data_IF_763840213437
#
_entry.id   IF_763840213437
#
_cell.length_a   1.000
_cell.length_b   1.000
_cell.length_c   1.000
_cell.angle_alpha   90.00
_cell.angle_beta   90.00
_cell.angle_gamma   90.00
#
_symmetry.space_group_name_H-M   'P 1'
#
loop_
_entity.id
_entity.type
_entity.pdbx_description
1 polymer ?
#
# COMPACT_ATOMS: atom_id res chain seq x y z
N UNK A 1 4.36 9.73 11.00
CA UNK A 1 4.15 10.01 9.95
C UNK A 1 3.27 11.37 9.66
N UNK A 2 3.43 12.54 8.78
CA UNK A 2 3.09 13.82 8.23
C UNK A 2 2.26 13.62 7.68
N UNK A 3 1.77 12.57 6.55
CA UNK A 3 0.32 12.42 5.65
C UNK A 3 1.44 11.58 4.39
N UNK A 4 -0.23 10.94 3.98
CA UNK A 4 0.59 9.77 3.26
C UNK A 4 -0.94 10.00 2.25
N UNK A 5 -0.96 10.04 0.64
CA UNK A 5 -2.02 10.26 -0.27
C UNK A 5 -0.81 9.39 -2.00
N UNK A 6 -2.24 8.63 -2.44
CA UNK A 6 -1.18 8.09 -3.13
C UNK A 6 -1.95 7.52 -4.46
N UNK A 7 -2.12 6.95 -5.54
CA UNK A 7 -2.53 6.52 -6.52
C UNK A 7 -2.69 4.58 -6.56
N UNK A 8 -3.25 3.72 -6.05
CA UNK A 8 -2.94 2.17 -5.59
C UNK A 8 -3.18 1.59 -7.55
N UNK A 9 -4.21 2.50 -8.61
CA UNK A 9 -4.09 1.87 -9.77
C UNK A 9 -3.89 2.72 -10.90
N UNK A 10 -2.69 2.39 -11.65
CA UNK A 10 -1.98 3.23 -12.71
C UNK A 10 -2.72 4.41 -13.57
N UNK A 11 -3.85 5.17 -13.30
CA UNK A 11 -4.22 5.95 -13.57
C UNK A 11 -3.77 7.68 -14.64
N UNK A 12 -2.56 7.42 -13.99
CA UNK A 12 -1.69 8.64 -14.60
C UNK A 12 -0.30 7.90 -15.02
N UNK A 13 0.24 8.84 -15.59
CA UNK A 13 1.95 8.26 -15.85
C UNK A 13 2.36 8.73 -14.66
N UNK A 14 3.71 7.85 -14.35
CA UNK A 14 4.72 8.19 -13.08
C UNK A 14 4.62 9.21 -12.49
N UNK A 15 5.61 10.02 -13.74
CA UNK A 15 5.87 11.80 -13.26
C UNK A 15 4.79 12.30 -12.36
N UNK A 16 3.34 12.61 -13.50
CA UNK A 16 1.95 12.87 -13.16
C UNK A 16 1.42 12.68 -11.89
N UNK A 17 1.38 11.29 -11.75
CA UNK A 17 1.06 10.28 -10.09
C UNK A 17 2.41 11.40 -9.27
N UNK A 18 3.19 11.25 -9.36
CA UNK A 18 4.02 11.34 -8.06
C UNK A 18 4.05 12.75 -7.93
N UNK A 19 3.76 14.05 -8.72
CA UNK A 19 3.57 15.01 -8.45
C UNK A 19 2.38 15.10 -7.84
N UNK A 20 1.19 14.76 -7.86
CA UNK A 20 0.03 15.28 -7.90
C UNK A 20 -0.23 14.60 -5.84
N UNK A 21 0.62 13.22 -6.01
CA UNK A 21 0.73 12.39 -4.62
C UNK A 21 2.03 13.07 -3.57
N UNK A 22 2.86 14.18 -4.31
CA UNK A 22 3.57 14.65 -3.50
C UNK A 22 2.87 15.75 -2.83
N UNK A 23 2.33 16.73 -3.04
CA UNK A 23 1.35 18.06 -3.31
C UNK A 23 0.57 17.35 -1.94
N UNK A 24 -0.96 16.35 -2.65
CA UNK A 24 -1.85 16.17 -1.83
C UNK A 24 -0.92 15.75 -0.53
N UNK A 25 -0.32 14.82 -0.81
CA UNK A 25 0.59 14.24 0.81
C UNK A 25 0.85 15.62 1.63
N UNK A 26 0.93 16.63 1.49
CA UNK A 26 1.71 17.64 2.05
C UNK A 26 0.47 18.89 1.92
N UNK A 27 -0.41 19.04 1.46
CA UNK A 27 -1.51 19.76 1.85
C UNK A 27 -3.23 19.33 1.64
N UNK A 28 -3.36 17.95 1.36
CA UNK A 28 -4.66 17.88 1.17
C UNK A 28 -5.23 16.18 2.08
N UNK A 29 -4.12 15.77 2.91
CA UNK A 29 -4.47 14.94 3.76
C UNK A 29 -5.44 14.99 4.86
N UNK A 30 -6.85 14.67 4.72
CA UNK A 30 -7.71 15.11 5.98
C UNK A 30 -7.60 15.01 7.13
N UNK A 31 -6.16 14.09 7.50
CA UNK A 31 -6.08 13.55 8.46
C UNK A 31 -5.18 14.63 9.13
N UNK A 32 -4.33 15.09 8.66
CA UNK A 32 -2.91 16.55 9.10
C UNK A 32 -3.86 17.71 8.59
N UNK A 33 -2.82 19.04 9.13
CA UNK A 33 -2.72 20.09 8.87
C UNK A 33 -1.77 20.18 7.55
N UNK A 34 -2.08 21.11 6.51
CA UNK A 34 -0.89 21.15 5.46
C UNK A 34 0.44 21.70 6.33
N UNK A 35 1.54 20.93 5.15
CA UNK A 35 2.59 20.77 5.57
C UNK A 35 3.58 22.50 5.32
N UNK A 36 3.60 22.97 6.27
CA UNK A 36 4.19 24.89 6.41
C UNK A 36 5.63 24.50 5.35
N UNK A 37 6.09 25.69 4.92
CA UNK A 37 7.31 25.76 4.17
C UNK A 37 8.34 25.43 5.13
N UNK A 38 8.46 26.30 6.24
CA UNK A 38 9.27 25.95 7.36
C UNK A 38 9.34 24.55 7.82
N UNK A 39 8.56 23.73 7.88
CA UNK A 39 8.28 22.39 8.13
C UNK A 39 9.17 21.36 7.28
N UNK A 40 9.32 21.92 6.13
CA UNK A 40 10.28 20.61 5.02
C UNK A 40 11.09 20.07 5.08
N UNK A 41 12.46 21.45 5.27
CA UNK A 41 13.49 21.31 6.39
C UNK A 41 13.59 20.04 7.64
N UNK A 42 12.69 19.96 8.09
CA UNK A 42 12.63 18.80 8.55
C UNK A 42 11.50 17.42 8.85
N UNK A 43 11.50 17.33 7.39
CA UNK A 43 10.22 16.37 7.13
C UNK A 43 11.64 15.09 6.33
N UNK A 44 11.83 13.59 6.54
CA UNK A 44 11.85 13.15 5.87
C UNK A 44 11.32 12.79 4.49
N UNK A 45 11.33 12.46 3.47
CA UNK A 45 10.26 12.14 2.30
C UNK A 45 10.32 10.87 1.82
N UNK A 46 9.21 10.12 1.71
CA UNK A 46 8.98 8.28 1.54
C UNK A 46 8.25 8.67 -0.12
N UNK A 47 8.79 7.88 -0.92
CA UNK A 47 8.09 7.67 -2.57
C UNK A 47 7.68 5.63 -2.52
N UNK A 48 6.61 5.25 -2.55
CA UNK A 48 6.22 3.92 -2.63
C UNK A 48 5.88 3.74 -4.33
N UNK A 49 7.09 2.92 -4.97
CA UNK A 49 6.08 2.85 -6.36
C UNK A 49 6.10 1.28 -6.54
N UNK A 50 4.61 1.04 -7.01
CA UNK A 50 3.81 0.07 -7.23
C UNK A 50 3.95 -0.29 -8.54
N UNK A 51 4.14 -2.10 -8.34
CA UNK A 51 3.49 -2.77 -9.48
C UNK A 51 2.10 -2.18 -10.29
N UNK A 52 1.53 -2.33 -11.12
CA UNK A 52 0.18 -2.74 -11.62
C UNK A 52 -0.37 -3.96 -10.92
N UNK A 53 -2.00 -3.70 -10.16
CA UNK A 53 -2.01 -4.57 -9.37
C UNK A 53 -2.66 -5.87 -10.19
N UNK A 54 -2.09 -7.15 -10.03
CA UNK A 54 -3.21 -8.06 -11.00
C UNK A 54 -3.70 -9.11 -9.87
N UNK A 55 -5.16 -9.52 -10.68
CA UNK A 55 -6.29 -10.62 -9.72
C UNK A 55 -5.56 -11.84 -9.63
N UNK A 56 -5.61 -11.88 -8.61
CA UNK A 56 -5.26 -13.71 -8.34
C UNK A 56 -6.29 -14.19 -8.46
N UNK A 57 -6.06 -15.59 -9.78
CA UNK A 57 -6.83 -16.49 -9.90
C UNK A 57 -6.53 -17.87 -9.46
N UNK A 58 -7.79 -17.81 -8.51
CA UNK A 58 -8.53 -19.35 -8.08
C UNK A 58 -9.60 -20.15 -8.47
N UNK A 59 -9.15 -21.03 -8.21
CA UNK A 59 -10.70 -22.06 -8.52
C UNK A 59 -11.33 -22.15 -7.01
N UNK A 60 -10.82 -22.12 -5.63
CA UNK A 60 -11.55 -22.23 -4.29
C UNK A 60 -10.79 -21.12 -3.99
N UNK A 61 -11.55 -20.48 -2.83
CA UNK A 61 -10.91 -19.16 -1.77
C UNK A 61 -9.82 -19.75 -1.05
N UNK A 62 -9.42 -20.93 -0.67
CA UNK A 62 -8.38 -22.17 0.09
C UNK A 62 -7.75 -21.61 -0.99
N UNK A 63 -6.88 -21.67 -1.94
CA UNK A 63 -5.68 -21.67 -2.49
C UNK A 63 -5.20 -19.80 -2.30
N UNK A 64 -5.85 -19.43 -1.93
CA UNK A 64 -5.28 -17.40 -1.98
C UNK A 64 -4.50 -17.49 -1.08
N UNK A 65 -4.25 -17.91 -0.03
CA UNK A 65 -2.86 -18.02 0.76
C UNK A 65 -1.88 -18.11 -0.15
N UNK A 66 -1.87 -19.55 -0.42
CA UNK A 66 -0.33 -20.00 -1.01
C UNK A 66 0.14 -19.46 -2.65
N UNK A 67 -1.10 -18.07 -2.84
CA UNK A 67 -0.60 -17.50 -4.06
C UNK A 67 -0.15 -16.32 -3.53
N UNK A 68 -0.01 -15.68 -2.13
CA UNK A 68 0.55 -14.61 -1.66
C UNK A 68 2.01 -14.53 -1.25
N UNK A 69 2.95 -13.60 -1.25
CA UNK A 69 3.85 -14.00 -0.50
C UNK A 69 4.45 -12.77 0.30
N UNK A 70 4.18 -13.50 1.69
CA UNK A 70 4.57 -11.88 2.40
C UNK A 70 5.94 -11.44 2.42
N UNK A 71 5.87 -10.14 2.60
CA UNK A 71 7.12 -9.42 2.84
C UNK A 71 7.44 -9.60 0.76
N UNK A 72 6.64 -9.42 0.03
CA UNK A 72 6.70 -8.86 -1.38
C UNK A 72 5.18 -8.72 -1.83
N UNK A 73 4.26 -9.25 -1.70
CA UNK A 73 3.03 -9.03 -2.23
C UNK A 73 2.36 -8.05 -1.82
N UNK A 74 2.01 -6.85 -2.08
CA UNK A 74 1.10 -5.89 -1.36
C UNK A 74 -0.54 -6.31 -2.09
N UNK A 75 -1.55 -6.49 -1.41
CA UNK A 75 -2.86 -6.69 -1.29
C UNK A 75 -3.89 -5.67 -1.44
N UNK A 76 -4.61 -6.11 -2.37
CA UNK A 76 -5.96 -4.85 -2.64
C UNK A 76 -7.32 -6.05 -2.40
N UNK A 77 -8.11 -5.47 -1.14
CA UNK A 77 -9.39 -6.61 -1.22
C UNK A 77 -10.63 -5.66 -2.00
N UNK A 78 -11.03 -6.23 -2.93
CA UNK A 78 -12.23 -5.70 -3.45
C UNK A 78 -13.44 -6.28 -3.27
N UNK A 79 -14.51 -5.80 -2.88
CA UNK A 79 -16.38 -6.33 -2.63
C UNK A 79 -17.35 -5.67 -3.03
N UNK A 80 -18.00 -5.10 -3.51
CA UNK A 80 -18.68 -4.41 -4.52
C UNK A 80 -18.45 -2.78 -4.72
N UNK A 81 -18.48 -1.82 -3.46
CA UNK A 81 -17.96 -0.36 -3.33
C UNK A 81 -17.17 -0.19 -2.38
N UNK A 82 -16.56 -1.23 -1.50
CA UNK A 82 -15.53 -1.35 -0.70
C UNK A 82 -14.26 -1.95 -1.08
N UNK A 83 -12.85 -1.35 -0.99
CA UNK A 83 -11.92 -1.79 -1.32
C UNK A 83 -11.07 -0.87 -0.45
N UNK A 84 -9.29 -1.95 -0.27
CA UNK A 84 -8.82 -1.72 1.11
C UNK A 84 -7.66 -2.26 0.08
N UNK A 85 -6.57 -1.30 0.74
CA UNK A 85 -5.12 -2.10 0.27
C UNK A 85 -4.76 -1.66 1.72
N UNK A 86 -3.05 -2.73 1.73
CA UNK A 86 -2.21 -2.87 2.44
C UNK A 86 -1.01 -3.24 1.81
N UNK A 87 0.23 -2.72 1.76
CA UNK A 87 1.60 -2.47 1.25
C UNK A 87 2.44 -3.59 1.70
N UNK A 88 3.36 -3.78 0.59
CA UNK A 88 4.11 -5.54 1.30
C UNK A 88 5.00 -5.33 2.23
N UNK A 89 5.23 -4.40 3.21
CA UNK A 89 6.05 -4.36 4.58
C UNK A 89 5.24 -4.62 5.87
N UNK A 90 4.11 -4.10 5.40
CA UNK A 90 2.70 -4.39 6.76
C UNK A 90 2.62 -5.48 6.93
N UNK A 91 2.56 -7.02 6.65
CA UNK A 91 2.56 -8.20 7.04
C UNK A 91 3.74 -8.60 7.53
N UNK A 92 4.91 -8.12 7.55
CA UNK A 92 6.93 -8.23 7.63
C UNK A 92 6.51 -7.91 9.21
N UNK A 93 6.30 -6.25 9.26
CA UNK A 93 6.80 -5.33 10.74
C UNK A 93 5.39 -6.04 11.43
N UNK A 94 4.42 -6.50 11.04
CA UNK A 94 2.79 -7.21 11.98
C UNK A 94 3.03 -8.64 12.41
N UNK A 95 4.30 -9.80 11.76
CA UNK A 95 4.21 -10.74 11.82
C UNK A 95 3.06 -11.35 11.28
N UNK A 96 2.25 -11.27 10.21
CA UNK A 96 1.37 -11.79 9.94
C UNK A 96 2.15 -12.96 8.70
N UNK A 97 1.12 -13.70 8.78
CA UNK A 97 1.05 -15.33 7.35
C UNK A 97 0.34 -14.35 6.43
N UNK A 98 -0.10 -15.05 5.42
CA UNK A 98 -0.69 -14.89 4.11
C UNK A 98 -1.78 -14.85 4.63
N UNK A 99 -2.47 -15.58 5.40
CA UNK A 99 -3.78 -15.66 5.76
C UNK A 99 -4.19 -14.43 6.82
N UNK A 100 -3.50 -14.21 7.87
CA UNK A 100 -3.69 -13.08 8.46
C UNK A 100 -3.71 -11.51 7.79
N UNK A 101 -2.73 -11.50 6.69
CA UNK A 101 -2.52 -10.58 5.90
C UNK A 101 -4.11 -10.16 4.67
N UNK A 102 -4.70 -11.43 4.58
CA UNK A 102 -5.80 -11.59 3.83
C UNK A 102 -6.87 -10.46 4.55
N UNK A 103 -6.73 -11.24 5.71
CA UNK A 103 -7.89 -10.97 7.07
C UNK A 103 -7.97 -9.59 7.12
N UNK A 104 -6.84 -8.97 7.71
CA UNK A 104 -6.47 -7.52 7.93
C UNK A 104 -6.71 -6.36 6.41
N UNK A 105 -6.54 -7.21 5.17
CA UNK A 105 -6.66 -6.34 4.22
C UNK A 105 -8.18 -6.81 4.06
N UNK A 106 -8.73 -7.14 4.41
CA UNK A 106 -10.47 -7.41 4.46
C UNK A 106 -11.11 -6.06 5.02
N UNK A 107 -10.36 -6.13 6.69
CA UNK A 107 -10.60 -5.05 7.76
C UNK A 107 -10.36 -3.48 7.09
N UNK A 108 -9.20 -3.65 6.69
CA UNK A 108 -8.85 -2.15 5.75
C UNK A 108 -9.68 -1.68 4.95
N UNK A 109 -10.43 -2.79 3.74
CA UNK A 109 -11.43 -2.43 3.51
C UNK A 109 -12.89 -2.45 3.78
N UNK A 110 -13.11 -1.71 5.06
CA UNK A 110 -14.57 -2.31 5.83
C UNK A 110 -15.09 -3.64 5.56
N UNK A 111 -14.75 -4.15 5.61
CA UNK A 111 -15.42 -6.12 5.20
C UNK A 111 -15.03 -6.55 6.49
N UNK A 112 -15.90 -7.88 6.59
CA UNK A 112 -15.79 -8.87 7.37
C UNK A 112 -14.31 -9.20 7.68
N UNK A 113 -13.74 -10.29 8.30
CA UNK A 113 -12.22 -10.88 8.22
C UNK A 113 -11.99 -11.83 7.39
N UNK A 114 -13.65 -12.69 7.25
CA UNK A 114 -13.58 -13.85 6.03
C UNK A 114 -13.73 -13.19 4.98
N UNK A 115 -14.01 -11.74 4.47
CA UNK A 115 -14.40 -11.65 3.09
C UNK A 115 -13.85 -12.13 1.90
N UNK A 116 -12.29 -12.40 2.18
CA UNK A 116 -11.45 -12.92 0.95
C UNK A 116 -12.10 -14.63 0.64
N UNK A 117 -12.86 -15.39 1.36
CA UNK A 117 -13.71 -16.64 1.37
C UNK A 117 -14.80 -16.26 0.79
N UNK A 118 -15.64 -15.15 0.38
CA UNK A 118 -16.47 -14.88 -0.83
C UNK A 118 -16.13 -15.16 -2.41
N UNK A 119 -16.89 -15.84 -2.91
CA UNK A 119 -16.59 -15.92 -4.19
C UNK A 119 -16.39 -14.40 -5.46
N UNK A 120 -17.49 -13.73 -4.97
CA UNK A 120 -17.94 -12.24 -5.24
C UNK A 120 -16.41 -11.62 -4.52
N UNK A 121 -15.58 -11.77 -3.68
CA UNK A 121 -14.00 -10.76 -3.42
C UNK A 121 -13.30 -10.82 -4.58
N UNK A 122 -12.52 -9.95 -5.25
CA UNK A 122 -11.71 -9.75 -5.80
C UNK A 122 -10.48 -9.30 -4.98
N UNK A 123 -9.60 -10.67 -5.22
CA UNK A 123 -7.89 -10.19 -4.17
C UNK A 123 -7.44 -10.01 -5.64
N UNK A 124 -6.32 -8.49 -5.55
CA UNK A 124 -5.49 -8.38 -6.30
C UNK A 124 -4.24 -8.69 -5.53
N UNK A 125 -3.17 -8.91 -6.15
CA UNK A 125 -1.78 -8.59 -5.87
C UNK A 125 -0.80 -7.49 -6.34
N UNK A 126 0.10 -6.75 -5.63
CA UNK A 126 1.08 -5.82 -6.58
C UNK A 126 2.60 -5.86 -5.32
N UNK A 127 3.40 -5.44 -6.13
CA UNK A 127 4.86 -5.42 -5.71
C UNK A 127 4.87 -3.72 -5.71
N UNK A 128 5.99 -3.76 -4.41
CA UNK A 128 6.39 -2.03 -4.40
C UNK A 128 7.64 -2.12 -3.99
N UNK A 129 8.46 -0.99 -4.49
CA UNK A 129 9.53 -0.50 -4.41
C UNK A 129 9.79 1.19 -3.40
N UNK A 130 10.26 1.08 -2.23
CA UNK A 130 10.16 2.27 -1.07
C UNK A 130 11.38 2.79 -1.54
N UNK A 131 11.54 4.38 -1.66
CA UNK A 131 12.89 5.07 -2.10
C UNK A 131 12.52 6.31 -0.29
N UNK A 132 13.23 6.30 0.00
CA UNK A 132 13.07 7.25 1.49
C UNK A 132 14.80 7.99 1.79
N UNK A 133 14.34 9.33 1.87
CA UNK A 133 15.84 9.94 2.24
C UNK A 133 16.19 9.22 3.96
N UNK A 134 17.38 9.30 4.02
CA UNK A 134 18.01 9.09 5.01
C UNK A 134 17.72 10.00 6.42
N UNK A 135 17.66 10.66 6.55
CA UNK A 135 17.55 12.22 6.79
C UNK A 135 16.75 14.03 5.88
N UNK A 136 16.10 14.47 6.35
CA UNK A 136 15.70 15.92 5.44
C UNK A 136 16.99 16.21 5.15
N UNK A 137 16.29 15.99 3.22
CA UNK A 137 17.30 16.68 2.32
C UNK A 137 18.95 15.55 2.06
N UNK A 138 18.89 14.67 2.97
CA UNK A 138 19.75 13.69 2.98
C UNK A 138 19.79 12.78 1.48
N UNK A 139 20.88 12.05 1.33
CA UNK A 139 20.81 10.57 0.70
C UNK A 139 19.69 9.89 0.78
N UNK A 140 19.41 9.62 -0.49
CA UNK A 140 18.06 8.73 -0.64
C UNK A 140 18.73 7.25 -0.64
N UNK A 141 17.96 6.57 0.02
CA UNK A 141 17.89 4.76 -0.06
C UNK A 141 16.64 4.27 -0.67
N UNK A 142 16.82 3.42 -1.20
CA UNK A 142 15.87 2.34 -1.49
C UNK A 142 15.72 1.06 -0.36
N UNK A 143 14.90 0.94 0.27
CA UNK A 143 14.67 0.33 1.44
C UNK A 143 13.91 -1.14 1.27
N UNK A 144 15.04 -2.09 1.57
CA UNK A 144 14.52 -3.80 1.46
C UNK A 144 13.66 -3.99 2.59
N UNK A 145 12.85 -4.75 2.57
CA UNK A 145 11.93 -5.43 3.63
C UNK A 145 12.19 -6.40 4.21
N UNK A 146 12.72 -7.09 3.54
CA UNK A 146 13.57 -8.72 2.97
C UNK A 146 14.83 -8.51 4.43
N UNK A 147 15.03 -7.78 5.16
CA UNK A 147 16.26 -7.96 6.08
C UNK A 147 15.80 -7.93 7.85
#
# INVERSE_FOLDING_TARGET
MRGCIGYPEPVLPLIDALLDASISSATRDPRFQKVRPDELKNLVIEVTVLTPPELIKVQDTEEYPSKIEVGKDGLIVELGFRKGLLLPQVPVEEKWDSEDFLCHTCIKAGLPLDCWMNKEAKIYKFQGQIFSETRPEGEIIEKNFME
#
